data_IF_597753592565
#
_entry.id   IF_597753592565
#
_cell.length_a   1.000
_cell.length_b   1.000
_cell.length_c   1.000
_cell.angle_alpha   90.00
_cell.angle_beta   90.00
_cell.angle_gamma   90.00
#
_symmetry.space_group_name_H-M   'P 1'
#
loop_
_entity.id
_entity.type
_entity.pdbx_description
1 polymer ?
#
# COMPACT_ATOMS: atom_id res chain seq x y z
N UNK A 1 7.83 0.92 5.76
CA UNK A 1 6.07 1.31 5.35
C UNK A 1 5.54 2.55 6.19
N UNK A 2 5.10 3.69 5.49
CA UNK A 2 4.27 4.61 6.51
C UNK A 2 2.83 4.19 6.57
N UNK A 3 2.17 4.07 8.14
CA UNK A 3 1.20 4.00 8.18
C UNK A 3 0.16 4.92 8.75
N UNK A 4 -1.17 4.72 9.31
CA UNK A 4 -1.82 5.30 9.56
C UNK A 4 -1.07 6.93 10.50
N UNK A 5 -0.04 6.70 11.71
CA UNK A 5 0.22 7.17 12.90
C UNK A 5 1.49 7.72 11.60
N UNK A 6 1.72 7.97 10.89
CA UNK A 6 2.57 8.73 9.88
C UNK A 6 1.99 9.89 8.77
N UNK A 7 0.80 9.68 8.69
CA UNK A 7 -0.31 10.79 7.92
C UNK A 7 0.43 11.95 7.96
N UNK A 8 1.17 12.43 9.29
CA UNK A 8 1.63 14.04 9.19
C UNK A 8 2.89 14.17 8.66
N UNK A 9 3.63 12.99 8.68
CA UNK A 9 4.89 12.77 7.44
C UNK A 9 4.69 12.15 5.95
N UNK A 10 3.60 12.12 5.30
CA UNK A 10 3.68 11.47 4.50
C UNK A 10 3.64 12.49 3.58
N UNK A 11 4.25 13.04 2.78
CA UNK A 11 4.34 13.90 1.43
C UNK A 11 4.38 13.78 0.33
N UNK A 12 4.30 14.67 -0.86
CA UNK A 12 4.83 14.56 -2.27
C UNK A 12 3.41 13.55 -3.24
N UNK A 13 2.53 12.57 -2.51
CA UNK A 13 1.81 12.20 -3.06
C UNK A 13 0.44 12.48 -3.28
N UNK A 14 -0.15 13.51 -3.07
CA UNK A 14 -1.05 14.15 -2.86
C UNK A 14 -2.18 14.20 -4.04
N UNK A 15 -1.69 13.86 -5.31
CA UNK A 15 -2.61 13.55 -6.52
C UNK A 15 -2.43 12.21 -6.96
N UNK A 16 -1.68 11.46 -6.52
CA UNK A 16 -1.86 9.97 -6.40
C UNK A 16 -2.79 9.42 -5.54
N UNK A 17 -2.60 10.09 -4.31
CA UNK A 17 -3.46 9.74 -3.45
C UNK A 17 -4.91 9.92 -3.95
N UNK A 18 -5.38 11.11 -4.20
CA UNK A 18 -7.07 11.72 -4.81
C UNK A 18 -6.89 10.66 -6.19
N UNK A 19 -6.46 10.52 -7.06
CA UNK A 19 -6.38 9.38 -8.13
C UNK A 19 -7.03 7.85 -7.51
N UNK A 20 -6.55 7.77 -6.21
CA UNK A 20 -6.30 5.99 -5.85
C UNK A 20 -7.78 6.43 -5.37
N UNK A 21 -7.91 7.18 -4.92
CA UNK A 21 -9.70 7.37 -3.63
C UNK A 21 -10.23 7.05 -4.34
N UNK A 22 -10.63 7.88 -5.83
CA UNK A 22 -11.67 8.37 -7.10
C UNK A 22 -11.41 6.47 -7.20
N UNK A 23 -10.75 5.54 -7.40
CA UNK A 23 -10.76 3.87 -8.09
C UNK A 23 -11.47 3.54 -7.00
N UNK A 24 -11.18 3.48 -5.98
CA UNK A 24 -12.07 3.07 -5.16
C UNK A 24 -13.33 2.74 -4.72
N UNK A 25 -14.17 3.67 -5.65
CA UNK A 25 -15.57 3.43 -6.19
C UNK A 25 -15.99 3.19 -7.40
N UNK A 26 -15.20 2.87 -8.33
CA UNK A 26 -15.37 2.15 -9.26
C UNK A 26 -15.78 1.10 -9.59
N UNK A 27 -14.97 -0.34 -8.66
CA UNK A 27 -14.97 -1.23 -8.90
C UNK A 27 -14.82 -1.81 -7.54
N UNK A 28 -15.64 -3.27 -6.82
CA UNK A 28 -15.00 -3.68 -5.74
C UNK A 28 -13.61 -4.04 -5.83
N UNK A 29 -12.74 -4.25 -6.31
CA UNK A 29 -12.08 -4.84 -6.87
C UNK A 29 -10.80 -3.42 -7.72
N UNK A 30 -9.39 -3.17 -7.13
CA UNK A 30 -8.51 -2.38 -7.15
C UNK A 30 -7.00 -3.01 -7.23
N UNK A 31 -6.39 -2.89 -8.06
CA UNK A 31 -4.99 -3.11 -8.33
C UNK A 31 -4.10 -2.12 -8.55
N UNK A 32 -2.76 -1.88 -7.53
CA UNK A 32 -2.25 -1.07 -7.45
C UNK A 32 -0.98 -1.64 -7.26
N UNK A 33 -0.28 -1.08 -8.29
CA UNK A 33 1.04 -2.04 -9.06
C UNK A 33 1.79 -0.75 -9.62
N UNK A 34 3.18 -1.50 -9.62
CA UNK A 34 4.56 -0.47 -10.10
C UNK A 34 5.62 -1.11 -9.08
N UNK A 35 6.79 -0.54 -9.65
CA UNK A 35 8.41 -1.33 -9.67
C UNK A 35 8.45 -1.28 -7.49
N UNK A 36 9.17 -2.30 -7.44
CA UNK A 36 10.02 -2.28 -6.17
C UNK A 36 10.50 -0.73 -5.63
N UNK A 37 10.06 -0.34 -4.30
CA UNK A 37 10.23 0.61 -4.10
C UNK A 37 9.87 1.90 -4.38
N UNK A 38 8.54 2.11 -5.20
CA UNK A 38 7.86 3.13 -5.45
C UNK A 38 6.91 3.76 -4.63
N UNK A 39 6.68 3.10 -3.35
CA UNK A 39 6.04 3.40 -2.22
C UNK A 39 4.40 3.11 -2.14
N UNK A 40 4.24 1.65 -2.73
CA UNK A 40 2.94 1.57 -3.05
C UNK A 40 1.98 1.14 -1.69
N UNK A 41 2.42 0.17 -0.69
CA UNK A 41 1.91 -0.12 0.62
C UNK A 41 2.02 1.17 1.41
N UNK A 42 2.80 2.45 0.73
CA UNK A 42 2.47 3.55 2.12
C UNK A 42 1.20 4.29 1.43
N UNK A 43 1.34 4.29 0.36
CA UNK A 43 0.16 5.18 -0.39
C UNK A 43 -1.53 4.60 -0.07
N UNK A 44 -0.71 3.42 -0.04
CA UNK A 44 -2.57 2.36 0.24
C UNK A 44 -2.35 2.88 1.91
N UNK A 45 -1.71 2.36 2.72
CA UNK A 45 -1.94 2.33 3.85
C UNK A 45 -2.16 3.92 4.74
N UNK A 46 -1.50 4.82 4.37
CA UNK A 46 -1.29 5.94 4.41
C UNK A 46 -2.28 7.05 3.78
N UNK A 47 -1.62 7.37 2.86
CA UNK A 47 -2.13 8.05 1.63
C UNK A 47 -4.10 7.81 1.48
N UNK A 48 -4.18 6.58 0.77
CA UNK A 48 -5.36 6.34 0.58
C UNK A 48 -6.57 6.36 1.91
N UNK A 49 -6.18 5.87 2.91
CA UNK A 49 -6.83 5.81 4.68
C UNK A 49 -6.79 7.49 4.55
N UNK A 50 -5.73 8.43 4.60
CA UNK A 50 -6.10 9.52 4.83
C UNK A 50 -7.53 10.07 4.05
N UNK A 51 -7.79 9.56 3.34
CA UNK A 51 -8.91 10.38 2.39
C UNK A 51 -10.59 9.86 3.04
N UNK A 52 -10.23 8.44 3.75
CA UNK A 52 -11.69 8.53 3.93
C UNK A 52 -12.07 8.64 5.53
N UNK A 53 -13.01 9.05 5.72
CA UNK A 53 -13.97 9.45 7.40
C UNK A 53 -13.69 7.97 7.80
N UNK A 54 -13.46 7.86 8.98
CA UNK A 54 -13.57 6.64 10.40
C UNK A 54 -14.76 5.93 9.84
N UNK A 55 -15.84 6.10 9.75
CA UNK A 55 -16.89 5.22 9.54
C UNK A 55 -16.90 4.76 8.09
N UNK A 56 -15.78 5.05 7.27
CA UNK A 56 -16.78 4.42 5.70
C UNK A 56 -15.30 3.76 5.34
N UNK A 57 -14.26 3.36 6.72
CA UNK A 57 -12.96 2.91 6.48
C UNK A 57 -12.68 1.41 7.36
N UNK A 58 -12.70 0.42 7.25
CA UNK A 58 -12.11 -0.13 7.75
C UNK A 58 -11.17 -1.63 7.04
N UNK A 59 -9.94 -0.76 6.94
CA UNK A 59 -9.03 -2.02 6.80
C UNK A 59 -8.59 -2.91 7.16
N UNK A 60 -8.10 -4.06 6.41
CA UNK A 60 -8.06 -5.53 6.79
C UNK A 60 -6.28 -6.03 5.66
N UNK A 61 -5.26 -5.94 6.79
CA UNK A 61 -4.54 -6.33 5.56
C UNK A 61 -3.85 -7.33 5.81
N UNK A 62 -3.70 -7.93 4.60
CA UNK A 62 -3.50 -9.20 4.81
C UNK A 62 -1.91 -9.38 4.21
N UNK A 63 -1.40 -10.26 4.90
CA UNK A 63 -0.20 -10.81 4.00
C UNK A 63 -0.27 -12.50 4.03
N UNK A 64 0.72 -12.99 3.07
CA UNK A 64 0.51 -14.73 3.01
C UNK A 64 1.63 -15.17 3.76
N UNK A 65 1.10 -15.86 4.38
CA UNK A 65 1.85 -16.95 5.95
C UNK A 65 1.67 -18.09 5.97
N UNK A 66 1.82 -18.82 4.63
CA UNK A 66 1.49 -20.09 3.95
C UNK A 66 0.67 -20.05 3.04
N UNK A 67 -0.79 -20.30 2.95
CA UNK A 67 -1.84 -20.64 2.45
C UNK A 67 -2.34 -19.07 1.99
N UNK A 68 -3.20 -18.27 1.28
CA UNK A 68 -2.97 -16.66 1.07
C UNK A 68 -4.92 -17.18 1.77
N UNK A 69 -5.94 -17.54 2.09
CA UNK A 69 -6.95 -17.65 2.29
C UNK A 69 -6.97 -18.16 3.89
N UNK A 70 -5.89 -18.93 4.18
CA UNK A 70 -6.10 -19.29 5.57
C UNK A 70 -5.65 -18.07 6.46
N UNK A 71 -4.57 -16.84 5.63
CA UNK A 71 -4.41 -15.71 5.93
C UNK A 71 -5.12 -14.48 6.24
N UNK A 72 -6.25 -14.56 4.84
CA UNK A 72 -7.06 -13.62 5.30
C UNK A 72 -8.52 -14.05 6.04
N UNK A 73 -8.27 -15.52 6.37
CA UNK A 73 -9.48 -16.29 7.27
C UNK A 73 -9.04 -15.54 8.98
N UNK A 74 -7.44 -15.45 9.35
CA UNK A 74 -7.10 -15.12 10.26
C UNK A 74 -7.08 -14.08 10.17
N UNK A 75 -7.21 -12.86 9.51
CA UNK A 75 -6.63 -11.63 9.21
C UNK A 75 -8.20 -11.02 10.01
N UNK A 76 -9.10 -11.53 8.79
CA UNK A 76 -10.49 -11.69 8.91
C UNK A 76 -10.93 -11.41 11.03
N UNK A 77 -10.86 -12.74 11.67
CA UNK A 77 -11.10 -13.37 12.80
C UNK A 77 -10.13 -12.03 13.85
N UNK A 78 -8.44 -11.90 13.36
CA UNK A 78 -8.11 -10.88 14.57
C UNK A 78 -9.21 -9.14 14.41
N UNK A 79 -9.68 -9.47 13.57
CA UNK A 79 -10.47 -7.84 13.23
C UNK A 79 -12.19 -7.93 13.55
N UNK A 80 -12.75 -8.89 13.94
CA UNK A 80 -13.97 -9.03 14.80
C UNK A 80 -13.85 -8.66 16.18
N UNK A 81 -15.20 -8.44 16.73
CA UNK A 81 -15.41 -7.94 18.08
C UNK A 81 -15.74 -9.16 18.89
N UNK A 82 -16.65 -10.31 17.89
CA UNK A 82 -17.64 -11.09 18.43
C UNK A 82 -16.66 -12.56 17.86
N UNK A 83 -16.61 -13.65 18.96
CA UNK A 83 -16.17 -14.75 18.83
C UNK A 83 -16.78 -15.07 17.54
N UNK A 84 -16.17 -15.63 16.25
CA UNK A 84 -16.62 -16.17 15.07
C UNK A 84 -16.17 -17.53 15.26
N UNK A 85 -17.56 -18.35 14.94
CA UNK A 85 -17.27 -19.97 15.32
C UNK A 85 -16.83 -20.47 13.42
N UNK A 86 -17.46 -20.04 12.96
CA UNK A 86 -17.32 -20.18 11.14
C UNK A 86 -16.13 -20.47 10.61
N UNK A 87 -16.14 -21.23 10.01
CA UNK A 87 -15.41 -21.55 8.79
C UNK A 87 -15.37 -20.83 7.53
N UNK A 88 -16.48 -20.69 7.33
CA UNK A 88 -17.23 -20.28 6.30
C UNK A 88 -16.68 -18.65 6.12
N UNK A 89 -15.85 -18.02 4.67
CA UNK A 89 -15.14 -16.61 4.64
C UNK A 89 -16.39 -15.83 4.70
N UNK A 90 -17.58 -16.20 3.90
CA UNK A 90 -18.62 -15.06 3.83
C UNK A 90 -19.49 -14.93 4.99
N UNK A 91 -19.46 -16.07 5.90
CA UNK A 91 -19.87 -15.57 6.78
C UNK A 91 -19.42 -15.02 8.03
N UNK A 92 -17.88 -15.19 8.17
CA UNK A 92 -16.70 -14.09 8.47
C UNK A 92 -16.56 -13.05 8.36
N UNK A 93 -16.63 -12.95 7.03
CA UNK A 93 -16.64 -10.82 6.49
C UNK A 93 -18.03 -10.62 6.97
N UNK A 94 -19.49 -11.35 6.89
CA UNK A 94 -20.84 -10.52 7.59
C UNK A 94 -20.59 -10.20 8.90
N UNK A 95 -20.18 -11.28 9.25
CA UNK A 95 -19.84 -11.23 11.20
C UNK A 95 -19.12 -10.06 11.41
N UNK A 96 -18.08 -9.87 10.70
CA UNK A 96 -16.83 -8.35 10.54
C UNK A 96 -17.83 -7.36 10.54
N UNK A 97 -18.42 -6.88 9.20
CA UNK A 97 -19.66 -5.76 9.11
C UNK A 97 -20.17 -5.85 10.32
N UNK A 98 -20.96 -6.73 10.68
CA UNK A 98 -22.34 -6.38 12.03
C UNK A 98 -21.09 -5.80 12.41
N UNK A 99 -20.05 -6.37 13.43
CA UNK A 99 -19.65 -5.88 14.64
C UNK A 99 -19.03 -3.85 14.30
N UNK A 100 -18.68 -3.81 12.95
CA UNK A 100 -18.55 -2.76 12.84
C UNK A 100 -19.23 -1.56 12.12
N UNK A 101 -19.89 -1.64 10.93
CA UNK A 101 -20.78 -0.97 10.70
C UNK A 101 -19.88 -0.47 9.11
N UNK A 102 -18.76 -1.43 8.85
CA UNK A 102 -18.29 0.22 7.75
C UNK A 102 -17.76 -0.77 7.03
N UNK A 103 -17.28 -0.35 5.77
CA UNK A 103 -17.62 -0.77 4.43
C UNK A 103 -16.03 -1.69 4.67
N UNK A 104 -15.55 -2.84 4.23
CA UNK A 104 -14.16 -3.31 4.28
C UNK A 104 -13.69 -3.85 3.34
N UNK A 105 -12.08 -2.92 3.62
CA UNK A 105 -11.10 -3.21 2.33
C UNK A 105 -10.05 -4.27 2.71
N UNK A 106 -10.18 -5.26 1.89
CA UNK A 106 -9.25 -6.27 2.19
C UNK A 106 -8.23 -5.69 1.57
N UNK A 107 -6.67 -5.54 2.08
CA UNK A 107 -5.45 -5.09 1.73
C UNK A 107 -4.42 -6.03 1.62
N UNK A 108 -4.38 -6.55 0.44
CA UNK A 108 -3.63 -7.81 0.38
C UNK A 108 -1.94 -7.30 0.13
N UNK A 109 -1.21 -7.33 0.55
CA UNK A 109 -0.02 -6.56 0.43
C UNK A 109 1.14 -7.77 0.00
N UNK A 110 2.49 -7.66 -0.55
CA UNK A 110 3.29 -8.05 -1.47
C UNK A 110 2.76 -9.39 -2.37
N UNK A 111 0.89 -8.96 -2.91
CA UNK A 111 0.77 -10.36 -3.47
C UNK A 111 1.05 -11.11 -4.23
N UNK A 112 2.33 -10.81 -4.77
CA UNK A 112 3.14 -11.41 -5.69
C UNK A 112 3.45 -12.70 -5.19
N UNK A 113 3.46 -12.84 -3.83
CA UNK A 113 3.56 -14.14 -3.27
C UNK A 113 2.97 -15.24 -3.20
N UNK A 114 1.89 -14.63 -3.79
CA UNK A 114 0.38 -16.30 -4.01
C UNK A 114 1.57 -16.52 -5.18
N UNK A 115 1.83 -15.59 -6.23
CA UNK A 115 2.48 -15.96 -7.47
C UNK A 115 3.77 -17.37 -7.56
N UNK A 116 5.07 -16.41 -6.36
CA UNK A 116 6.24 -16.57 -6.30
C UNK A 116 5.85 -18.18 -5.28
N UNK A 117 5.17 -18.22 -4.56
CA UNK A 117 5.37 -19.74 -3.19
C UNK A 117 3.81 -19.99 -3.47
N UNK A 118 2.86 -20.14 -3.74
CA UNK A 118 1.67 -20.42 -4.52
C UNK A 118 1.64 -21.21 -5.61
N UNK A 119 1.08 -22.66 -5.14
CA UNK A 119 0.62 -23.58 -6.37
C UNK A 119 -0.77 -23.08 -6.92
N UNK A 120 -0.85 -23.47 -8.18
CA UNK A 120 -2.04 -23.10 -9.23
C UNK A 120 -3.00 -23.63 -8.81
N UNK A 121 -3.26 -24.44 -7.94
CA UNK A 121 -4.45 -24.84 -6.91
C UNK A 121 -4.87 -23.81 -6.10
N UNK A 122 -4.23 -23.17 -5.02
CA UNK A 122 -3.66 -22.21 -4.76
C UNK A 122 -4.24 -21.03 -5.28
N UNK A 123 -4.13 -20.82 -6.16
CA UNK A 123 -4.01 -19.60 -6.98
C UNK A 123 -5.81 -19.25 -7.53
N UNK A 124 -6.14 -20.47 -8.14
CA UNK A 124 -7.29 -20.99 -8.81
C UNK A 124 -8.69 -20.91 -7.44
N UNK A 125 -7.98 -21.46 -6.27
CA UNK A 125 -8.98 -21.57 -5.00
C UNK A 125 -9.23 -20.12 -4.48
N UNK A 126 -8.34 -19.65 -4.49
CA UNK A 126 -7.81 -18.14 -3.85
C UNK A 126 -9.10 -16.61 -4.32
N UNK A 127 -8.82 -16.92 -6.09
CA UNK A 127 -9.52 -16.21 -7.19
C UNK A 127 -10.83 -16.31 -6.95
N UNK A 128 -11.24 -17.61 -7.10
CA UNK A 128 -12.68 -18.38 -6.96
C UNK A 128 -13.80 -18.12 -5.25
N UNK A 129 -12.51 -18.10 -4.67
CA UNK A 129 -13.13 -17.44 -3.21
C UNK A 129 -13.58 -16.18 -2.89
N UNK A 130 -12.32 -15.24 -3.71
CA UNK A 130 -12.81 -13.56 -3.36
C UNK A 130 -13.70 -13.37 -4.42
N UNK A 131 -13.98 -13.98 -5.49
CA UNK A 131 -14.92 -14.55 -6.90
C UNK A 131 -16.57 -14.38 -5.77
N UNK A 132 -16.26 -15.49 -4.86
CA UNK A 132 -17.92 -15.58 -4.27
C UNK A 132 -18.12 -14.35 -3.11
N UNK A 133 -16.98 -14.21 -2.80
CA UNK A 133 -17.27 -13.66 -1.59
C UNK A 133 -17.90 -11.99 -1.90
N UNK A 134 -17.18 -11.35 -2.70
CA UNK A 134 -17.54 -9.89 -3.47
C UNK A 134 -19.03 -10.17 -4.26
N UNK A 135 -19.55 -11.09 -5.07
CA UNK A 135 -20.90 -11.49 -5.04
C UNK A 135 -22.27 -11.56 -4.21
N UNK A 136 -21.53 -12.05 -3.20
CA UNK A 136 -22.44 -12.26 -1.59
C UNK A 136 -22.03 -10.96 -0.36
N UNK A 137 -20.92 -10.30 -0.34
CA UNK A 137 -20.78 -9.45 0.24
C UNK A 137 -20.62 -7.82 -0.12
N UNK A 138 -21.48 -7.12 -0.48
CA UNK A 138 -21.65 -5.87 -1.08
C UNK A 138 -20.81 -4.82 -0.20
N UNK A 139 -20.53 -4.82 0.63
CA UNK A 139 -19.87 -3.77 1.59
C UNK A 139 -18.18 -4.20 1.46
N UNK A 140 -17.79 -5.30 1.13
CA UNK A 140 -16.39 -5.93 1.09
C UNK A 140 -15.78 -5.54 0.13
N UNK A 141 -14.45 -4.83 -0.30
CA UNK A 141 -13.90 -4.52 -1.42
C UNK A 141 -12.21 -5.10 -1.04
N UNK A 142 -11.61 -5.07 -2.09
CA UNK A 142 -10.49 -6.13 -2.61
C UNK A 142 -9.05 -4.86 -3.30
N UNK A 143 -8.26 -4.80 -1.81
CA UNK A 143 -6.90 -3.90 -2.72
C UNK A 143 -5.95 -4.99 -2.84
N UNK A 144 -5.39 -5.34 -4.16
CA UNK A 144 -4.00 -6.11 -4.65
C UNK A 144 -3.01 -5.35 -4.99
N UNK A 145 -1.93 -5.32 -3.95
CA UNK A 145 -0.27 -4.26 -3.81
C UNK A 145 0.10 -5.33 -4.45
N UNK A 146 0.77 -5.18 -5.72
CA UNK A 146 1.76 -6.06 -6.64
C UNK A 146 3.10 -5.57 -7.33
N UNK A 147 3.81 -6.52 -7.38
CA UNK A 147 5.12 -5.70 -8.23
C UNK A 147 4.48 -5.77 -9.76
N UNK A 148 4.82 -4.76 -10.82
CA UNK A 148 4.12 -5.21 -12.01
C UNK A 148 5.08 -6.19 -12.48
N UNK A 149 6.31 -6.45 -12.62
CA UNK A 149 6.17 -7.94 -13.07
C UNK A 149 5.27 -9.12 -12.79
N UNK A 150 4.62 -8.96 -12.20
CA UNK A 150 3.58 -9.94 -11.79
C UNK A 150 1.97 -9.19 -12.28
N UNK A 151 2.34 -8.10 -12.92
CA UNK A 151 0.48 -7.91 -13.57
C UNK A 151 0.38 -8.73 -14.35
N UNK A 152 0.92 -9.67 -15.44
CA UNK A 152 0.65 -10.51 -16.34
C UNK A 152 0.31 -11.93 -15.75
N UNK A 153 0.38 -12.75 -14.65
CA UNK A 153 -0.01 -13.36 -14.11
C UNK A 153 -0.92 -12.75 -13.42
N UNK A 154 -1.45 -11.98 -13.17
CA UNK A 154 -3.13 -11.61 -12.80
C UNK A 154 -4.06 -11.84 -13.82
N UNK A 155 -3.39 -11.83 -15.21
CA UNK A 155 -4.32 -11.77 -16.04
C UNK A 155 -4.99 -13.48 -16.70
N UNK A 156 -4.15 -14.22 -15.95
CA UNK A 156 -4.83 -15.60 -16.18
C UNK A 156 -5.82 -15.80 -15.35
N UNK A 157 -6.01 -15.07 -14.43
CA UNK A 157 -7.19 -15.42 -13.56
C UNK A 157 -8.56 -14.74 -13.82
N UNK A 158 -8.39 -13.53 -15.15
CA UNK A 158 -9.78 -12.92 -15.34
C UNK A 158 -10.70 -14.24 -15.46
N UNK A 159 -10.41 -15.04 -16.30
CA UNK A 159 -11.64 -16.01 -16.63
C UNK A 159 -12.42 -16.52 -15.36
N UNK A 160 -11.76 -16.09 -13.94
CA UNK A 160 -12.51 -16.91 -13.20
C UNK A 160 -13.16 -15.93 -12.56
N UNK A 161 -12.30 -14.32 -12.23
CA UNK A 161 -12.51 -12.80 -11.50
C UNK A 161 -13.06 -11.94 -12.89
N UNK A 162 -13.83 -12.21 -14.00
CA UNK A 162 -13.67 -10.86 -15.07
C UNK A 162 -13.67 -9.33 -14.40
N UNK A 163 -12.77 -8.89 -15.09
CA UNK A 163 -12.77 -7.79 -14.95
C UNK A 163 -11.89 -7.21 -14.00
N UNK A 164 -10.74 -8.26 -13.38
CA UNK A 164 -9.78 -8.31 -12.24
C UNK A 164 -8.45 -7.32 -12.49
N UNK A 165 -8.34 -6.63 -13.62
CA UNK A 165 -7.02 -5.63 -14.15
C UNK A 165 -7.99 -4.41 -14.36
N UNK A 166 -9.58 -4.38 -14.93
CA UNK A 166 -9.81 -3.12 -15.35
C UNK A 166 -9.88 -1.95 -14.54
N UNK A 167 -9.64 -2.25 -13.26
CA UNK A 167 -9.65 -0.93 -12.25
C UNK A 167 -8.17 -0.99 -11.73
N UNK A 168 -7.04 -0.27 -12.32
CA UNK A 168 -6.00 -0.33 -11.86
C UNK A 168 -4.95 0.93 -11.67
N UNK A 169 -4.72 0.94 -11.01
CA UNK A 169 -3.56 2.15 -10.67
C UNK A 169 -1.78 1.92 -10.66
N UNK A 170 -1.10 2.51 -11.55
CA UNK A 170 0.16 2.77 -11.33
C UNK A 170 0.80 3.18 -10.70
N UNK A 171 1.93 2.37 -9.39
CA UNK A 171 2.37 3.91 -9.43
C UNK A 171 4.02 3.96 -9.70
N UNK A 172 4.40 5.01 -10.00
CA UNK A 172 5.73 5.50 -10.41
C UNK A 172 6.91 5.59 -9.33
N UNK A 173 7.93 6.21 -9.82
CA UNK A 173 8.93 6.33 -9.26
C UNK A 173 8.77 7.76 -8.67
N UNK A 174 9.22 8.14 -7.79
CA UNK A 174 9.12 9.94 -7.43
C UNK A 174 9.82 10.73 -8.07
N UNK A 175 8.70 11.70 -9.21
CA UNK A 175 9.80 12.86 -9.67
C UNK A 175 10.61 13.59 -9.14
N UNK A 176 11.39 13.84 -9.66
CA UNK A 176 12.72 14.63 -8.88
C UNK A 176 12.49 15.73 -8.12
N UNK A 177 11.84 16.89 -8.79
CA UNK A 177 10.74 18.00 -7.99
C UNK A 177 10.54 17.53 -7.05
N UNK A 178 9.14 16.38 -6.83
CA UNK A 178 8.31 16.36 -5.51
C UNK A 178 9.70 15.65 -4.69
N UNK A 179 10.50 14.70 -5.10
CA UNK A 179 11.82 14.03 -4.01
C UNK A 179 12.72 14.92 -2.96
N UNK A 180 12.62 15.97 -3.87
CA UNK A 180 13.40 17.35 -2.98
C UNK A 180 12.33 18.24 -2.35
N UNK A 181 10.74 18.37 -2.41
CA UNK A 181 9.56 18.86 -1.95
C UNK A 181 9.57 17.99 -0.30
N UNK A 182 9.44 16.66 -0.34
CA UNK A 182 9.61 15.56 0.25
C UNK A 182 10.71 15.77 1.27
N UNK A 183 11.77 15.80 0.77
CA UNK A 183 13.17 15.83 1.92
C UNK A 183 12.87 17.44 2.58
N UNK A 184 12.66 18.16 2.10
CA UNK A 184 12.50 19.63 2.69
C UNK A 184 11.16 19.74 3.69
N UNK A 185 10.41 19.19 3.56
CA UNK A 185 8.84 19.00 4.12
C UNK A 185 9.09 17.85 5.38
N UNK A 186 10.04 17.20 4.91
CA UNK A 186 10.15 16.45 6.02
C UNK A 186 11.24 16.88 7.20
N UNK A 187 12.47 17.27 6.39
CA UNK A 187 13.10 18.08 7.74
C UNK A 187 12.51 19.37 8.49
N UNK A 188 11.55 20.18 7.60
CA UNK A 188 10.72 21.70 8.54
C UNK A 188 10.09 20.89 9.31
N UNK A 189 8.96 19.39 9.46
CA UNK A 189 8.29 18.72 10.46
C UNK A 189 9.01 18.42 11.24
N UNK A 190 9.79 17.93 11.38
CA UNK A 190 11.21 17.58 12.42
C UNK A 190 11.78 18.59 13.27
N UNK A 191 11.94 19.51 12.86
CA UNK A 191 12.50 20.47 12.76
C UNK A 191 14.12 20.63 12.72
N UNK A 192 14.70 19.90 11.50
CA UNK A 192 15.60 19.88 11.11
C UNK A 192 15.99 21.53 10.15
N UNK A 193 17.21 21.68 10.20
CA UNK A 193 17.97 22.80 9.29
C UNK A 193 18.08 22.13 7.87
N UNK A 194 17.96 22.48 6.63
CA UNK A 194 18.49 21.45 6.25
C UNK A 194 19.26 22.70 4.95
N UNK A 195 20.71 22.49 4.89
CA UNK A 195 21.48 23.26 4.06
C UNK A 195 20.57 23.24 2.71
N UNK A 196 21.08 24.66 2.17
CA UNK A 196 21.10 25.30 0.53
C UNK A 196 21.65 24.18 -0.46
N UNK A 197 20.78 23.47 -1.62
CA UNK A 197 21.08 22.53 -2.35
C UNK A 197 21.10 21.15 -1.52
N UNK A 198 21.12 20.98 0.03
CA UNK A 198 21.37 19.44 0.34
C UNK A 198 20.18 18.67 -0.11
N UNK A 199 18.67 19.11 -0.72
CA UNK A 199 17.85 18.22 -1.04
C UNK A 199 18.06 17.83 -2.64
N UNK A 200 18.32 18.99 -3.37
CA UNK A 200 18.87 18.70 -4.83
C UNK A 200 19.89 17.54 -5.13
N UNK A 201 21.21 17.99 -4.01
CA UNK A 201 22.02 16.95 -3.94
C UNK A 201 21.92 15.33 -3.88
N UNK A 202 20.95 15.15 -2.53
CA UNK A 202 20.82 13.88 -2.09
C UNK A 202 19.65 13.35 -3.32
N UNK A 203 18.90 13.97 -4.13
CA UNK A 203 17.85 13.79 -5.03
C UNK A 203 19.38 13.50 -6.15
N UNK A 204 19.97 13.62 -6.52
CA UNK A 204 20.57 13.85 -7.83
C UNK A 204 22.28 12.09 -7.69
N UNK A 205 22.36 11.98 -5.88
CA UNK A 205 22.39 10.72 -5.94
C UNK A 205 21.26 9.58 -5.97
N UNK A 206 20.50 9.68 -5.49
CA UNK A 206 19.94 8.64 -5.66
C UNK A 206 18.96 8.63 -7.24
N UNK A 207 18.89 9.33 -8.01
CA UNK A 207 18.49 9.39 -9.35
C UNK A 207 19.54 10.27 -10.31
N UNK A 208 20.94 9.04 -10.26
CA UNK A 208 21.80 9.89 -11.37
C UNK A 208 21.25 9.60 -12.92
N UNK A 209 20.39 9.01 -13.27
CA UNK A 209 20.05 8.61 -14.64
C UNK A 209 18.51 9.25 -14.73
N UNK A 210 17.96 10.05 -13.74
CA UNK A 210 17.17 11.37 -13.88
C UNK A 210 15.55 9.86 -14.31
N UNK A 211 15.47 8.53 -13.67
CA UNK A 211 14.12 7.65 -13.58
C UNK A 211 13.16 8.09 -13.11
N UNK A 212 13.48 8.61 -11.89
CA UNK A 212 12.61 8.80 -10.45
C UNK A 212 13.30 8.45 -9.44
N UNK A 213 13.31 8.98 -8.54
CA UNK A 213 13.80 8.77 -7.30
C UNK A 213 13.02 7.04 -6.64
N UNK A 214 13.58 6.68 -5.63
CA UNK A 214 12.82 5.19 -5.27
C UNK A 214 12.54 5.55 -3.75
N UNK A 215 11.69 5.55 -2.97
CA UNK A 215 11.62 5.96 -1.81
C UNK A 215 11.84 5.23 -0.55
N UNK A 216 12.32 3.65 -0.86
CA UNK A 216 12.87 2.93 -0.03
C UNK A 216 14.46 3.84 0.01
N UNK A 217 15.00 3.97 -0.81
CA UNK A 217 16.33 4.32 -0.70
C UNK A 217 16.14 6.20 -0.68
N UNK A 218 15.30 6.58 -0.04
CA UNK A 218 15.63 7.52 0.10
C UNK A 218 15.37 7.89 1.70
N UNK A 219 14.17 7.10 2.35
CA UNK A 219 14.30 6.80 3.31
C UNK A 219 15.69 6.49 4.31
N UNK A 220 16.21 5.77 3.66
CA UNK A 220 17.66 5.10 3.87
C UNK A 220 18.46 5.91 4.35
N UNK A 221 18.55 6.74 3.14
CA UNK A 221 19.46 8.30 3.37
C UNK A 221 19.05 9.37 4.21
N UNK A 222 18.06 9.75 4.56
CA UNK A 222 17.32 10.44 5.51
C UNK A 222 17.69 9.78 6.88
N UNK A 223 17.79 8.85 7.09
CA UNK A 223 17.94 8.03 8.20
C UNK A 223 19.16 8.05 8.54
N UNK A 224 20.44 7.71 7.57
CA UNK A 224 21.51 7.57 7.89
C UNK A 224 21.91 8.77 8.77
N UNK A 225 21.33 10.09 7.48
CA UNK A 225 22.51 11.48 7.66
C UNK A 225 21.70 11.90 9.26
N UNK A 226 20.44 11.26 9.74
CA UNK A 226 19.80 11.57 10.95
C UNK A 226 20.58 11.10 11.89
N UNK A 227 21.07 9.76 12.05
CA UNK A 227 21.81 9.19 12.61
C UNK A 227 23.43 9.66 13.14
N UNK A 228 23.97 10.45 12.02
CA UNK A 228 25.31 10.57 11.44
C UNK A 228 25.43 12.06 11.81
N UNK A 229 24.38 12.87 11.93
CA UNK A 229 24.22 14.66 12.32
C UNK A 229 24.65 14.46 13.72
N UNK A 230 25.62 15.47 14.32
CA UNK A 230 26.21 15.75 15.63
C UNK A 230 25.09 16.62 16.52
N UNK A 231 24.57 16.76 17.08
CA UNK A 231 23.54 17.40 17.80
C UNK A 231 22.35 18.05 16.82
N UNK A 232 22.04 19.64 16.94
CA UNK A 232 21.68 20.07 16.17
C UNK A 232 22.25 20.73 14.90
N UNK A 233 23.00 19.89 14.50
CA UNK A 233 23.39 20.32 12.68
C UNK A 233 22.70 20.32 12.06
N UNK A 234 22.79 21.25 10.62
CA UNK A 234 21.68 21.45 10.03
C UNK A 234 22.42 19.87 8.72
N UNK A 235 21.12 19.31 8.22
CA UNK A 235 21.59 18.22 7.05
C UNK A 235 22.18 19.17 6.20
N UNK A 236 23.27 18.92 5.57
CA UNK A 236 24.85 19.55 5.21
C UNK A 236 25.15 18.67 3.73
N UNK A 237 25.52 19.04 2.69
CA UNK A 237 25.76 17.68 1.56
C UNK A 237 27.19 17.29 2.07
N UNK A 238 28.02 17.57 3.62
CA UNK A 238 28.72 16.19 3.97
C UNK A 238 28.45 15.03 4.88
N UNK A 239 27.16 15.42 4.64
CA UNK A 239 26.30 13.85 5.46
C UNK A 239 26.15 12.80 4.31
N UNK A 240 25.93 13.21 3.33
CA UNK A 240 25.56 12.58 1.77
C UNK A 240 26.58 11.77 1.64
#
# INVERSE_FOLDING_TARGET
SYTREDIGSFFGRERETGELFRLCFTAPVLVVYGGSGTGKTSLVQCGLQSKFNESDWLPVLVRRSGDLLASLSEAVTANTLTPIKSTDLGEQVANLYLDHFKPIYFLFDQFEELFIFGTHAECEAFFTAIKKLLEKERNAHVIFIVREEYLAELTRYERIMPGLIENRYRVERMARSHAMEVVEKLCAANKITCAEGFSAAMVDRLDPEGQGVELSYLQVYLDRCWRTRQGDEPFSIALL
#
